data_IF_358569624219
#
_entry.id   IF_358569624219
#
_cell.length_a   1.000
_cell.length_b   1.000
_cell.length_c   1.000
_cell.angle_alpha   90.00
_cell.angle_beta   90.00
_cell.angle_gamma   90.00
#
_symmetry.space_group_name_H-M   'P 1'
#
loop_
_entity.id
_entity.type
_entity.pdbx_description
1 polymer ?
#
# COMPACT_ATOMS: atom_id res chain seq x y z
N UNK A 1 3.02 -10.96 18.52
CA UNK A 1 4.05 -10.74 17.28
C UNK A 1 4.23 -12.27 16.79
N UNK A 2 3.87 -12.05 15.28
CA UNK A 2 3.81 -13.24 14.78
C UNK A 2 5.08 -12.77 13.45
N UNK A 3 5.76 -13.33 12.93
CA UNK A 3 6.90 -13.18 11.51
C UNK A 3 6.28 -14.04 10.76
N UNK A 4 6.38 -13.32 9.12
CA UNK A 4 6.20 -13.74 7.51
C UNK A 4 7.23 -13.95 7.15
N UNK A 5 7.97 -14.63 6.84
CA UNK A 5 8.92 -15.44 5.90
C UNK A 5 8.89 -14.38 4.41
N UNK A 6 9.74 -13.79 4.05
CA UNK A 6 9.55 -13.41 2.33
C UNK A 6 11.15 -14.21 2.19
N UNK A 7 11.48 -15.07 0.82
CA UNK A 7 12.76 -14.98 0.60
C UNK A 7 13.78 -15.01 1.86
N UNK A 8 13.74 -15.45 3.16
CA UNK A 8 14.88 -15.38 3.83
C UNK A 8 14.57 -14.32 4.50
N UNK A 9 13.79 -13.20 4.79
CA UNK A 9 13.66 -11.83 5.54
C UNK A 9 12.50 -12.07 6.14
N UNK A 10 12.16 -11.63 7.66
CA UNK A 10 10.78 -11.80 8.50
C UNK A 10 10.72 -10.59 8.19
N UNK A 11 9.27 -10.30 8.00
CA UNK A 11 8.87 -9.28 8.35
C UNK A 11 7.89 -9.94 10.05
N UNK A 12 8.11 -8.67 10.55
CA UNK A 12 7.50 -8.49 11.79
C UNK A 12 6.12 -8.42 11.64
N UNK A 13 5.44 -9.09 11.97
CA UNK A 13 3.72 -8.65 12.33
C UNK A 13 2.64 -8.31 13.88
N UNK A 14 3.07 -6.87 14.13
CA UNK A 14 3.01 -6.46 15.08
C UNK A 14 1.51 -7.23 15.93
N UNK A 15 -0.05 -7.04 15.09
CA UNK A 15 -0.96 -7.95 15.37
C UNK A 15 -1.50 -8.65 14.49
N UNK A 16 -1.90 -9.69 14.77
CA UNK A 16 -3.39 -10.57 13.75
C UNK A 16 -3.73 -11.20 14.34
N UNK A 17 -5.17 -11.33 14.16
CA UNK A 17 -6.42 -12.40 14.06
C UNK A 17 -7.04 -12.81 13.06
N UNK A 18 -7.19 -14.27 12.72
CA UNK A 18 -7.61 -15.16 11.55
C UNK A 18 -7.85 -14.38 10.40
N UNK A 19 -6.59 -14.41 10.11
CA UNK A 19 -6.15 -13.86 8.70
C UNK A 19 -6.45 -11.96 8.63
N UNK A 20 -6.78 -11.84 9.16
CA UNK A 20 -6.60 -9.93 9.86
C UNK A 20 -5.31 -9.94 10.24
N UNK A 21 -4.38 -8.90 9.96
CA UNK A 21 -3.36 -8.11 10.32
C UNK A 21 -3.36 -6.85 10.57
N UNK A 22 -2.62 -6.06 11.62
CA UNK A 22 -2.59 -4.45 11.55
C UNK A 22 -1.42 -4.09 12.10
N UNK A 23 -1.00 -3.06 11.58
CA UNK A 23 0.34 -2.21 11.29
C UNK A 23 -0.60 -0.25 11.37
N UNK A 24 0.19 0.44 12.19
CA UNK A 24 0.35 1.60 11.45
C UNK A 24 1.42 1.85 10.75
N UNK A 25 1.60 3.19 9.99
CA UNK A 25 2.08 2.86 8.77
C UNK A 25 3.23 3.26 9.13
N UNK A 26 3.89 3.51 10.16
CA UNK A 26 5.19 3.75 9.92
C UNK A 26 6.02 2.38 10.46
N UNK A 27 5.13 1.19 10.83
CA UNK A 27 5.72 -0.58 11.12
C UNK A 27 5.62 -0.88 9.47
N UNK A 28 5.16 -0.58 8.68
CA UNK A 28 4.78 -0.40 7.15
C UNK A 28 5.32 0.04 6.43
N UNK A 29 5.07 1.25 5.57
CA UNK A 29 5.72 2.00 5.00
C UNK A 29 7.12 3.12 5.76
N UNK A 30 7.38 3.08 6.77
CA UNK A 30 8.66 3.62 7.47
C UNK A 30 10.03 2.96 7.78
N UNK A 31 9.27 1.32 7.63
CA UNK A 31 10.72 0.65 7.44
C UNK A 31 10.55 0.07 5.75
N UNK A 32 12.07 -0.59 5.40
CA UNK A 32 13.16 -0.98 4.03
C UNK A 32 12.31 -1.85 4.34
N UNK A 33 11.12 -2.50 4.06
CA UNK A 33 9.84 -3.17 2.68
C UNK A 33 10.41 -2.62 1.38
N UNK A 34 10.46 -3.49 0.69
CA UNK A 34 10.60 -3.89 -0.82
C UNK A 34 9.06 -4.37 -1.35
N UNK A 35 8.86 -4.50 -2.92
CA UNK A 35 7.79 -4.89 -3.41
C UNK A 35 7.17 -5.84 -3.41
N UNK A 36 8.59 -7.56 -2.75
CA UNK A 36 7.96 -8.29 -2.40
C UNK A 36 7.22 -8.58 -0.80
N UNK A 37 7.72 -7.81 -0.08
CA UNK A 37 7.06 -7.62 1.40
C UNK A 37 5.47 -7.41 1.34
N UNK A 38 5.08 -6.43 0.40
CA UNK A 38 4.23 -5.94 0.54
C UNK A 38 2.86 -7.18 -0.40
N UNK A 39 4.11 -7.94 -1.52
CA UNK A 39 3.10 -9.02 -1.99
C UNK A 39 3.02 -10.22 -0.70
N UNK A 40 3.67 -10.13 -0.56
CA UNK A 40 3.72 -11.71 0.66
C UNK A 40 2.72 -10.99 1.75
N UNK A 41 2.56 -9.75 2.20
CA UNK A 41 1.10 -9.70 3.25
C UNK A 41 0.12 -9.53 2.34
N UNK A 42 -0.10 -9.20 1.33
CA UNK A 42 -1.56 -8.68 0.35
C UNK A 42 -1.96 -10.40 -0.04
N UNK A 43 -0.96 -11.14 -0.52
CA UNK A 43 -1.59 -12.76 -0.56
C UNK A 43 -1.66 -13.34 -0.01
N UNK A 44 -1.08 -13.31 1.46
CA UNK A 44 -1.35 -13.98 2.63
C UNK A 44 -2.64 -13.84 3.39
N UNK A 45 -2.66 -12.63 3.90
CA UNK A 45 -3.98 -11.95 4.52
C UNK A 45 -4.95 -11.48 3.84
N UNK A 46 -6.19 -11.80 4.59
CA UNK A 46 -7.44 -11.35 3.83
C UNK A 46 -8.03 -9.55 4.28
N UNK A 47 -7.33 -9.26 5.48
CA UNK A 47 -7.69 -7.87 5.26
C UNK A 47 -6.50 -7.24 6.31
N UNK A 48 -5.96 -6.18 5.69
CA UNK A 48 -5.44 -5.23 6.62
C UNK A 48 -6.03 -3.92 7.45
N UNK A 49 -5.31 -3.72 8.70
CA UNK A 49 -5.55 -2.62 8.99
C UNK A 49 -4.53 -1.93 9.10
N UNK A 50 -4.59 -1.05 8.51
CA UNK A 50 -3.49 0.51 8.41
C UNK A 50 -3.72 1.86 9.57
N UNK A 51 -3.35 1.92 10.72
CA UNK A 51 -3.58 3.21 11.47
C UNK A 51 -2.73 4.02 11.15
N UNK A 52 -3.08 5.28 11.65
CA UNK A 52 -1.80 6.46 11.68
C UNK A 52 -1.55 6.88 10.50
N UNK A 53 -2.18 6.91 9.33
CA UNK A 53 -1.61 7.18 8.26
C UNK A 53 -1.81 9.11 7.96
N UNK A 54 -0.41 9.57 8.12
CA UNK A 54 -0.08 11.19 7.97
C UNK A 54 -0.56 11.71 6.62
N UNK A 55 -0.57 13.19 6.68
CA UNK A 55 -0.13 14.04 5.74
C UNK A 55 1.32 13.97 5.01
N UNK A 56 1.17 13.45 3.84
CA UNK A 56 2.63 13.00 3.22
C UNK A 56 2.91 14.57 2.39
N UNK A 57 4.21 14.52 2.22
CA UNK A 57 4.59 15.65 1.72
C UNK A 57 5.75 15.10 0.54
N UNK A 58 6.26 16.23 -0.18
CA UNK A 58 7.20 15.55 -1.76
C UNK A 58 8.08 15.39 -1.19
N UNK A 59 9.03 15.59 -0.12
CA UNK A 59 10.04 15.63 0.69
C UNK A 59 10.08 13.73 0.88
N UNK A 60 8.88 13.01 1.11
CA UNK A 60 8.74 11.61 1.97
C UNK A 60 8.55 10.97 0.59
N UNK A 61 9.40 11.56 -0.73
CA UNK A 61 9.20 10.28 -2.13
C UNK A 61 9.31 8.44 -1.67
N UNK A 62 10.48 8.12 -0.19
CA UNK A 62 10.00 6.64 -0.56
C UNK A 62 8.85 6.10 0.57
N UNK A 63 8.27 6.88 0.89
CA UNK A 63 6.93 6.69 1.98
C UNK A 63 6.10 6.65 0.76
N UNK A 64 6.37 7.70 0.31
CA UNK A 64 5.02 7.85 -0.63
C UNK A 64 4.68 6.43 -1.82
N UNK A 65 6.12 6.24 -2.30
CA UNK A 65 6.40 4.56 -3.18
C UNK A 65 5.83 3.68 -2.59
N UNK A 66 6.25 3.69 -1.55
CA UNK A 66 6.09 2.24 -0.72
C UNK A 66 4.34 2.28 -0.03
N UNK A 67 4.09 3.38 -0.30
CA UNK A 67 2.46 3.23 -0.05
C UNK A 67 1.65 3.44 -0.85
N UNK A 68 2.03 3.66 -2.26
CA UNK A 68 2.01 2.86 -3.66
C UNK A 68 1.84 1.36 -4.04
N UNK A 69 3.31 1.81 -3.36
CA UNK A 69 3.34 -0.45 -3.75
C UNK A 69 2.10 -1.21 -3.03
N UNK A 70 1.89 -0.81 -1.86
CA UNK A 70 1.55 -1.88 -0.87
C UNK A 70 -0.35 -1.21 -1.48
N UNK A 71 -0.86 0.09 -1.61
CA UNK A 71 -2.61 -0.13 -2.18
C UNK A 71 -1.92 -0.59 -3.60
N UNK A 72 -1.37 -0.64 -4.73
CA UNK A 72 -1.09 -1.94 -5.54
C UNK A 72 -1.44 -2.96 -5.40
N UNK A 73 -0.81 -3.84 -4.93
CA UNK A 73 -0.89 -4.87 -3.87
C UNK A 73 -1.86 -5.73 -3.08
N UNK A 74 -2.28 -4.68 -2.31
CA UNK A 74 -3.61 -4.69 -1.91
C UNK A 74 -4.78 -4.82 -2.99
N UNK A 75 -4.81 -4.51 -3.74
CA UNK A 75 -5.81 -3.86 -4.69
C UNK A 75 -5.67 -5.40 -5.75
N UNK A 76 -4.63 -5.75 -6.22
CA UNK A 76 -4.63 -6.75 -6.80
C UNK A 76 -4.96 -7.92 -6.65
N UNK A 77 -4.61 -8.37 -4.54
CA UNK A 77 -4.98 -9.69 -4.62
C UNK A 77 -6.54 -9.48 -3.70
N UNK A 78 -7.20 -8.51 -3.93
CA UNK A 78 -8.51 -8.18 -3.48
C UNK A 78 -8.45 -7.95 -1.93
N UNK A 79 -7.33 -8.21 -1.34
CA UNK A 79 -7.59 -7.72 0.27
C UNK A 79 -8.26 -6.50 0.66
N UNK A 80 -9.00 -6.57 1.93
CA UNK A 80 -9.89 -5.71 2.11
C UNK A 80 -8.94 -4.82 3.05
N UNK A 81 -9.18 -3.51 3.27
CA UNK A 81 -8.79 -2.16 3.60
C UNK A 81 -8.85 -1.54 4.91
N UNK A 82 -9.21 -1.48 5.80
CA UNK A 82 -9.43 -0.27 6.69
C UNK A 82 -8.32 0.34 7.09
N UNK A 83 -8.40 1.90 7.24
CA UNK A 83 -7.57 3.03 7.26
C UNK A 83 -8.13 3.89 8.37
N UNK A 84 -7.26 4.40 9.42
CA UNK A 84 -7.35 5.65 9.91
C UNK A 84 -6.46 6.51 9.22
N UNK A 85 -6.39 7.98 9.23
CA UNK A 85 -5.76 8.56 8.74
C UNK A 85 -5.52 9.89 9.75
N UNK A 86 -5.01 10.93 9.25
CA UNK A 86 -4.79 12.47 10.19
C UNK A 86 -5.37 13.32 9.25
N UNK A 87 -5.78 12.97 8.11
CA UNK A 87 -6.96 14.18 7.10
C UNK A 87 -7.70 13.79 6.69
N UNK A 88 -8.84 14.88 6.19
CA UNK A 88 -10.40 14.50 6.21
C UNK A 88 -11.01 13.43 5.07
N UNK A 89 -10.15 14.08 3.67
CA UNK A 89 -9.99 12.64 2.36
C UNK A 89 -8.91 11.98 2.53
N UNK A 90 -9.10 10.77 1.53
CA UNK A 90 -7.72 10.27 1.16
C UNK A 90 -7.27 11.00 -0.10
N UNK A 91 -7.69 12.37 -0.65
CA UNK A 91 -7.15 12.88 -1.86
C UNK A 91 -6.14 14.08 -0.85
N UNK A 92 -6.07 13.93 0.46
CA UNK A 92 -5.52 15.17 0.85
C UNK A 92 -4.58 14.28 1.94
N UNK A 93 -4.15 12.96 1.92
CA UNK A 93 -3.13 12.26 2.03
C UNK A 93 -1.68 12.88 1.86
N UNK A 94 -1.81 13.10 -0.04
CA UNK A 94 -0.56 13.58 -0.49
C UNK A 94 -1.55 14.42 -1.66
N UNK A 95 -1.32 16.20 -1.56
CA UNK A 95 -1.91 16.81 -2.45
C UNK A 95 -1.01 17.82 -2.58
N UNK A 96 0.28 18.01 -3.64
CA UNK A 96 1.52 18.58 -3.20
C UNK A 96 0.93 20.14 -3.93
N UNK A 97 0.15 20.19 -4.71
CA UNK A 97 -0.03 21.38 -5.53
C UNK A 97 -1.41 22.09 -4.83
N UNK A 98 -2.16 21.52 -3.44
CA UNK A 98 -2.77 22.37 -2.85
C UNK A 98 -1.96 22.70 -1.65
N UNK A 99 -1.22 22.28 -0.89
CA UNK A 99 -0.12 22.92 -0.23
C UNK A 99 1.30 23.33 -0.43
N UNK A 100 1.37 23.68 -1.84
CA UNK A 100 1.83 24.67 -2.25
C UNK A 100 2.22 25.25 -3.88
N UNK A 101 1.26 25.89 -3.94
CA UNK A 101 0.36 26.78 -5.32
C UNK A 101 1.46 27.00 -5.97
N UNK A 102 2.84 27.00 -5.38
CA UNK A 102 3.81 27.89 -6.57
C UNK A 102 4.59 26.28 -7.23
N UNK A 103 4.47 25.41 -6.50
CA UNK A 103 4.96 24.27 -7.14
C UNK A 103 4.42 23.84 -8.65
N UNK A 104 5.34 23.75 -9.77
CA UNK A 104 4.39 23.40 -10.54
C UNK A 104 4.82 22.21 -10.79
N UNK A 105 3.72 21.13 -12.03
CA UNK A 105 3.58 19.84 -12.05
C UNK A 105 5.33 19.29 -12.57
N UNK A 106 5.92 20.22 -12.88
CA UNK A 106 7.45 19.59 -13.86
C UNK A 106 8.40 19.54 -12.56
N UNK A 107 8.03 20.31 -11.45
CA UNK A 107 9.06 20.24 -10.37
C UNK A 107 8.39 18.91 -9.17
N UNK A 108 7.42 18.27 -9.80
CA UNK A 108 6.95 16.99 -8.66
C UNK A 108 7.86 15.91 -8.41
N UNK A 109 7.35 15.15 -8.41
CA UNK A 109 8.07 13.09 -8.47
C UNK A 109 7.77 13.27 -10.10
N UNK A 110 8.93 12.20 -10.74
CA UNK A 110 8.64 11.89 -12.10
C UNK A 110 7.22 11.72 -12.47
N UNK A 111 7.01 12.47 -13.71
CA UNK A 111 5.58 12.21 -14.27
C UNK A 111 4.80 10.64 -13.53
N UNK A 112 5.50 9.55 -14.05
CA UNK A 112 4.70 8.50 -13.72
C UNK A 112 4.89 8.48 -11.95
N UNK A 113 5.06 8.31 -11.44
CA UNK A 113 4.57 8.60 -9.59
C UNK A 113 3.87 9.42 -9.55
N UNK A 114 3.66 10.61 -9.61
CA UNK A 114 2.37 11.51 -9.84
C UNK A 114 0.99 11.26 -10.18
N UNK A 115 1.12 10.25 -11.63
CA UNK A 115 -0.09 9.30 -12.07
C UNK A 115 -0.18 8.25 -11.17
N UNK A 116 1.22 7.48 -10.79
CA UNK A 116 0.88 6.46 -10.08
C UNK A 116 0.14 6.63 -8.77
N UNK A 117 0.36 7.97 -7.86
CA UNK A 117 -0.68 8.50 -6.49
C UNK A 117 -2.18 8.64 -7.58
N UNK A 118 -2.34 9.77 -8.41
CA UNK A 118 -3.89 9.63 -8.71
C UNK A 118 -4.48 8.41 -9.21
N UNK A 119 -3.65 7.19 -9.53
CA UNK A 119 -4.46 5.90 -9.53
C UNK A 119 -4.52 5.33 -8.17
N UNK A 120 -3.17 5.41 -7.44
CA UNK A 120 -3.39 5.30 -5.75
C UNK A 120 -4.71 5.74 -5.04
N UNK A 121 -5.39 7.04 -5.46
CA UNK A 121 -6.42 7.41 -5.09
C UNK A 121 -7.99 6.91 -5.61
N UNK A 122 -7.85 6.42 -6.88
CA UNK A 122 -8.49 5.91 -7.54
C UNK A 122 -9.13 4.64 -7.27
N UNK A 123 -7.72 3.68 -6.85
CA UNK A 123 -7.73 2.69 -6.14
C UNK A 123 -8.33 2.43 -4.53
N UNK A 124 -8.46 3.19 -3.79
CA UNK A 124 -8.83 3.70 -2.57
C UNK A 124 -10.28 4.11 -2.14
N UNK A 125 -10.75 4.94 -3.42
CA UNK A 125 -11.84 5.02 -3.51
C UNK A 125 -13.05 3.81 -4.07
N UNK A 126 -12.40 2.68 -5.21
CA UNK A 126 -12.77 2.19 -4.99
C UNK A 126 -13.04 0.94 -4.19
N UNK A 127 -12.15 0.84 -3.60
CA UNK A 127 -11.85 -0.05 -2.32
C UNK A 127 -13.44 -0.16 -1.56
N UNK A 128 -14.04 0.77 -1.21
CA UNK A 128 -15.16 1.58 -0.56
C UNK A 128 -15.86 1.44 -1.20
N UNK A 129 -16.24 0.50 -2.32
CA UNK A 129 -17.23 0.31 -2.90
C UNK A 129 -18.00 -0.95 -2.26
N UNK A 130 -19.07 -1.05 -2.19
CA UNK A 130 -19.90 -2.62 -2.51
C UNK A 130 -19.25 -3.71 -3.15
N UNK A 131 -18.89 -3.64 -4.43
CA UNK A 131 -18.77 -3.88 -5.52
C UNK A 131 -17.25 -4.87 -5.40
N UNK A 132 -16.21 -3.37 -4.93
CA UNK A 132 -15.14 -3.88 -4.53
C UNK A 132 -15.23 -4.86 -3.42
N UNK A 133 -16.03 -4.82 -2.15
CA UNK A 133 -15.67 -5.36 -1.28
C UNK A 133 -16.79 -6.84 -1.17
N UNK A 134 -17.92 -7.24 -1.80
CA UNK A 134 -17.90 -8.28 -2.66
C UNK A 134 -16.98 -8.91 -3.48
N UNK A 135 -15.86 -8.26 -3.73
CA UNK A 135 -15.03 -9.44 -5.08
C UNK A 135 -14.53 -10.37 -3.61
N UNK A 136 -14.46 -11.82 -4.54
CA UNK A 136 -13.56 -12.80 -3.30
C UNK A 136 -12.23 -12.56 -3.28
N UNK A 137 -11.41 -12.62 -2.14
CA UNK A 137 -9.37 -12.58 -1.93
C UNK A 137 -9.55 -13.78 -2.87
N UNK A 138 -8.26 -13.08 -3.97
CA UNK A 138 -7.00 -13.83 -4.42
C UNK A 138 -6.15 -14.04 -3.68
N UNK A 139 -6.08 -15.32 -3.33
CA UNK A 139 -4.59 -15.66 -2.09
C UNK A 139 -3.79 -15.85 -3.53
N UNK A 140 -2.40 -15.55 -3.13
CA UNK A 140 -1.15 -15.44 -4.07
C UNK A 140 -0.87 -17.72 -3.73
N UNK A 141 -0.95 -18.27 -5.11
CA UNK A 141 -0.30 -19.73 -5.40
C UNK A 141 1.03 -19.60 -5.14
N UNK A 142 1.69 -20.54 -4.19
CA UNK A 142 3.28 -20.10 -3.78
C UNK A 142 4.11 -20.29 -5.22
N UNK A 143 3.23 -21.13 -6.22
CA UNK A 143 4.01 -20.80 -7.98
C UNK A 143 4.01 -19.62 -8.59
N UNK A 144 3.16 -18.82 -8.39
CA UNK A 144 2.98 -17.83 -9.19
C UNK A 144 3.94 -16.87 -8.87
N UNK A 145 3.93 -16.35 -7.68
CA UNK A 145 4.89 -15.09 -6.75
C UNK A 145 6.55 -15.79 -7.75
N UNK A 146 6.77 -17.26 -8.17
CA UNK A 146 8.09 -17.23 -8.08
C UNK A 146 7.96 -16.88 -9.83
N UNK A 147 6.98 -17.36 -10.43
CA UNK A 147 6.97 -17.06 -12.10
C UNK A 147 7.12 -15.75 -12.32
N UNK A 148 6.34 -14.79 -11.47
CA UNK A 148 6.34 -13.58 -11.93
C UNK A 148 7.56 -12.48 -11.86
N UNK A 149 8.51 -12.93 -10.47
CA UNK A 149 9.52 -12.76 -11.16
C UNK A 149 11.02 -13.26 -11.68
N UNK A 150 10.84 -14.37 -12.25
CA UNK A 150 11.71 -14.82 -13.46
C UNK A 150 11.27 -14.00 -14.75
N UNK A 151 10.25 -13.23 -14.58
CA UNK A 151 10.20 -12.21 -15.73
C UNK A 151 10.11 -10.80 -15.57
N UNK A 152 11.07 -10.52 -14.27
CA UNK A 152 11.39 -8.88 -14.36
C UNK A 152 12.68 -9.02 -14.02
N UNK A 153 13.59 -10.06 -14.59
CA UNK A 153 14.87 -9.89 -14.61
C UNK A 153 15.90 -10.37 -15.71
#
# INVERSE_FOLDING_TARGET
>A
TTTLDVNGRDITIPWQARGVIKFSFDELCGQEYFSADYIAIASTYHTLILTDIPKLNIEQRDLIRRFIILIDELYNYHTKLIISMYVHTVKDIFNPLKDNPNLKREDLLTMDEFHSFDRTISRLIEMQSKEYLSKPKRFGNKKKVFDEWAQLQ
#
